data_IF_016040004351
#
_entry.id   IF_016040004351
#
_cell.length_a   1.000
_cell.length_b   1.000
_cell.length_c   1.000
_cell.angle_alpha   90.00
_cell.angle_beta   90.00
_cell.angle_gamma   90.00
#
_symmetry.space_group_name_H-M   'P 1'
#
loop_
_entity.id
_entity.type
_entity.pdbx_description
1 polymer ?
#
# COMPACT_ATOMS: atom_id res chain seq x y z
N UNK A 1 11.95 5.67 -3.39
CA UNK A 1 11.41 4.84 -2.59
C UNK A 1 10.30 5.88 -1.63
N UNK A 2 9.15 6.46 -1.84
CA UNK A 2 8.38 6.91 -0.79
C UNK A 2 7.17 6.78 -0.11
N UNK A 3 6.68 7.37 0.55
CA UNK A 3 5.92 7.76 1.69
C UNK A 3 4.75 8.47 1.32
N UNK A 4 3.44 8.55 1.62
CA UNK A 4 2.21 9.40 1.64
C UNK A 4 1.33 8.54 2.24
N UNK A 5 0.53 9.73 2.79
CA UNK A 5 -1.01 9.79 3.95
C UNK A 5 -2.07 9.49 2.70
N UNK A 6 -2.65 8.64 2.35
CA UNK A 6 -3.03 8.46 1.20
C UNK A 6 -4.57 8.76 1.62
N UNK A 7 -5.42 9.52 2.32
CA UNK A 7 -6.62 9.94 3.15
C UNK A 7 -7.09 10.79 1.72
N UNK A 8 -6.47 11.38 1.52
CA UNK A 8 -7.31 12.47 0.80
C UNK A 8 -7.07 12.04 -1.16
N UNK A 9 -6.59 11.03 -1.27
CA UNK A 9 -6.25 10.72 -2.36
C UNK A 9 -7.48 9.30 -3.04
N UNK A 10 -7.65 9.20 -4.56
CA UNK A 10 -8.61 8.55 -4.85
C UNK A 10 -7.90 6.99 -5.12
N UNK A 11 -6.46 7.08 -4.38
CA UNK A 11 -5.77 5.36 -4.42
C UNK A 11 -4.51 6.69 -5.62
N UNK A 12 -3.83 5.19 -5.62
CA UNK A 12 -2.06 5.00 -6.75
C UNK A 12 -2.81 6.05 -7.72
N UNK A 13 -3.41 4.75 -8.37
CA UNK A 13 -3.51 5.17 -10.00
C UNK A 13 -3.95 6.35 -10.64
N UNK A 14 -3.72 7.04 -11.40
CA UNK A 14 -3.80 8.00 -12.42
C UNK A 14 -5.61 7.37 -12.93
N UNK A 15 -6.54 8.54 -12.91
CA UNK A 15 -7.78 8.38 -13.36
C UNK A 15 -8.18 9.23 -14.30
N UNK A 16 -9.00 9.04 -15.10
CA UNK A 16 -9.27 9.96 -16.16
C UNK A 16 -10.33 11.31 -15.46
N UNK A 17 -11.29 10.89 -14.52
CA UNK A 17 -12.23 11.85 -13.76
C UNK A 17 -11.52 12.17 -12.27
N UNK A 18 -10.48 11.98 -12.05
CA UNK A 18 -10.18 12.58 -11.00
C UNK A 18 -8.57 12.86 -11.22
N UNK A 19 -7.68 14.39 -10.32
CA UNK A 19 -6.48 14.48 -10.07
C UNK A 19 -6.16 14.04 -9.05
N UNK A 20 -6.99 13.57 -8.28
CA UNK A 20 -6.79 13.35 -6.60
C UNK A 20 -5.76 12.06 -6.54
N UNK A 21 -4.78 11.39 -7.28
CA UNK A 21 -4.18 10.32 -7.60
C UNK A 21 -2.39 10.36 -6.83
N UNK A 22 -1.89 9.58 -6.36
CA UNK A 22 -0.38 9.87 -6.37
C UNK A 22 0.32 9.73 -6.87
N UNK A 23 0.00 9.10 -8.30
CA UNK A 23 0.64 8.75 -9.76
C UNK A 23 0.55 10.08 -10.19
N UNK A 24 -0.60 10.71 -10.16
CA UNK A 24 -0.95 11.92 -10.96
C UNK A 24 -0.03 13.35 -10.26
N UNK A 25 -0.03 12.91 -8.84
CA UNK A 25 0.67 14.22 -8.16
C UNK A 25 2.20 14.37 -8.72
N UNK A 26 2.97 13.03 -8.67
CA UNK A 26 4.11 12.51 -9.48
C UNK A 26 4.05 13.55 -10.22
N UNK A 27 3.83 12.67 -11.31
CA UNK A 27 3.62 12.75 -12.79
C UNK A 27 3.77 14.45 -12.76
N UNK A 28 2.56 15.03 -12.10
CA UNK A 28 2.55 16.54 -12.76
C UNK A 28 3.51 17.74 -12.08
N UNK A 29 4.63 16.69 -11.39
CA UNK A 29 5.67 17.18 -10.24
C UNK A 29 7.35 17.25 -11.88
N UNK A 30 6.77 16.14 -12.08
CA UNK A 30 8.30 15.43 -12.67
C UNK A 30 8.24 16.13 -14.20
N UNK A 31 7.01 16.38 -14.72
CA UNK A 31 6.43 17.13 -15.86
C UNK A 31 7.04 19.05 -15.87
N UNK A 32 6.72 19.14 -15.17
CA UNK A 32 7.10 21.00 -14.41
C UNK A 32 9.08 20.84 -14.57
N UNK A 33 9.29 19.75 -14.03
CA UNK A 33 10.65 19.21 -14.11
C UNK A 33 11.45 19.01 -15.89
N UNK A 34 10.76 17.94 -16.48
CA UNK A 34 11.23 17.44 -17.55
C UNK A 34 10.89 18.53 -18.55
N UNK A 35 9.99 19.57 -18.14
CA UNK A 35 9.16 20.33 -19.76
C UNK A 35 8.44 19.46 -20.60
N UNK A 36 7.62 17.96 -20.00
CA UNK A 36 7.11 17.38 -20.97
C UNK A 36 6.74 16.21 -19.99
N UNK A 37 5.69 15.50 -20.78
CA UNK A 37 5.18 14.36 -19.63
C UNK A 37 5.73 13.01 -19.32
N UNK A 38 5.92 12.65 -17.91
CA UNK A 38 6.32 11.91 -17.90
C UNK A 38 5.77 10.31 -16.99
N UNK A 39 5.88 9.48 -16.95
CA UNK A 39 5.05 8.25 -16.48
C UNK A 39 5.78 7.57 -15.52
N UNK A 40 4.85 7.71 -14.39
CA UNK A 40 5.25 7.39 -13.16
C UNK A 40 4.83 5.27 -12.92
N UNK A 41 5.92 4.86 -12.85
CA UNK A 41 5.52 3.24 -12.45
C UNK A 41 5.13 2.97 -11.29
N UNK A 42 4.55 2.54 -9.99
CA UNK A 42 4.42 2.35 -9.06
C UNK A 42 4.63 0.53 -8.61
N UNK A 43 5.35 0.14 -8.14
CA UNK A 43 5.46 -1.57 -7.52
C UNK A 43 4.17 -1.87 -6.88
N UNK A 44 3.08 -1.16 -6.86
CA UNK A 44 1.65 -1.70 -6.48
C UNK A 44 0.52 -0.56 -6.41
N UNK A 45 -0.06 -0.71 -6.56
CA UNK A 45 -2.02 -0.33 -6.66
C UNK A 45 -2.00 -0.19 -5.31
N UNK A 46 -2.24 1.30 -4.66
CA UNK A 46 -3.07 0.83 -3.24
C UNK A 46 -4.46 1.79 -3.51
N UNK A 47 -5.61 0.99 -2.99
CA UNK A 47 -7.01 1.61 -3.51
C UNK A 47 -7.10 2.89 -2.47
N UNK A 48 -8.51 3.66 -2.81
CA UNK A 48 -8.88 5.31 -2.06
C UNK A 48 -8.39 5.11 -0.59
N UNK A 49 -7.99 6.12 -0.16
CA UNK A 49 -7.52 6.17 1.72
C UNK A 49 -6.19 5.22 2.18
N UNK A 50 -5.95 4.69 1.26
CA UNK A 50 -4.81 3.24 1.47
C UNK A 50 -3.35 4.66 1.71
N UNK A 51 -2.44 4.43 3.01
CA UNK A 51 -1.43 4.88 2.79
C UNK A 51 -0.08 3.89 2.60
N UNK A 52 1.06 4.67 2.14
CA UNK A 52 2.20 3.49 2.47
C UNK A 52 3.25 4.11 2.92
N UNK A 53 4.22 3.80 3.68
CA UNK A 53 5.37 3.94 4.36
C UNK A 53 6.50 3.75 3.40
N UNK A 54 6.25 3.26 2.65
CA UNK A 54 7.89 2.63 1.25
C UNK A 54 7.54 2.13 0.11
N UNK A 55 6.37 2.77 -0.52
CA UNK A 55 6.64 2.19 -2.50
C UNK A 55 7.76 2.76 -2.80
N UNK A 56 7.72 2.12 -3.90
CA UNK A 56 9.08 1.87 -5.01
C UNK A 56 8.11 2.75 -6.25
N UNK A 57 8.33 3.36 -6.55
CA UNK A 57 8.30 3.60 -8.07
C UNK A 57 9.57 3.93 -9.31
N UNK A 58 9.11 4.07 -10.30
CA UNK A 58 10.56 4.55 -11.60
C UNK A 58 9.69 5.49 -12.25
N UNK A 59 10.51 5.69 -12.82
CA UNK A 59 10.70 7.14 -14.16
C UNK A 59 11.62 7.28 -14.83
N UNK A 60 11.81 7.33 -16.43
CA UNK A 60 12.46 8.22 -17.12
C UNK A 60 12.60 9.91 -17.15
N UNK A 61 13.89 10.45 -17.18
CA UNK A 61 13.82 11.59 -17.55
C UNK A 61 14.99 11.45 -18.54
N UNK A 62 14.81 12.78 -19.46
CA UNK A 62 16.01 12.70 -20.44
C UNK A 62 16.92 13.78 -19.64
N UNK A 63 16.63 14.86 -18.83
CA UNK A 63 17.22 15.77 -18.14
C UNK A 63 18.08 14.86 -17.14
N UNK A 64 19.31 15.31 -17.33
CA UNK A 64 20.88 14.90 -16.39
C UNK A 64 20.46 15.51 -15.34
N UNK A 65 19.95 14.75 -14.27
CA UNK A 65 19.97 15.20 -12.83
C UNK A 65 20.53 14.05 -11.70
N UNK A 66 21.24 14.47 -10.44
CA UNK A 66 21.31 13.38 -9.44
C UNK A 66 19.80 12.88 -9.25
N UNK A 67 20.45 11.83 -8.37
CA UNK A 67 19.01 11.35 -7.08
C UNK A 67 18.68 12.18 -6.20
N UNK A 68 20.21 12.65 -5.75
CA UNK A 68 19.75 13.78 -4.29
C UNK A 68 18.79 15.27 -5.22
N UNK A 69 19.25 15.27 -5.89
CA UNK A 69 18.38 16.41 -6.98
C UNK A 69 17.16 16.40 -7.16
N UNK A 70 17.16 15.07 -7.80
CA UNK A 70 15.78 14.75 -8.08
C UNK A 70 14.88 14.63 -6.25
N UNK A 71 15.38 14.16 -5.35
CA UNK A 71 14.86 13.69 -4.37
C UNK A 71 14.27 15.25 -3.59
N UNK A 72 15.78 15.90 -3.77
CA UNK A 72 15.07 17.29 -3.14
C UNK A 72 14.38 18.17 -3.88
N UNK A 73 14.02 18.21 -5.46
CA UNK A 73 12.93 18.41 -6.33
C UNK A 73 11.85 18.11 -5.96
N UNK A 74 11.33 17.08 -6.09
CA UNK A 74 10.37 16.14 -5.91
C UNK A 74 9.67 16.65 -4.38
N UNK A 75 10.68 16.64 -3.37
CA UNK A 75 9.90 17.00 -2.10
C UNK A 75 9.72 18.62 -2.05
N UNK A 76 10.03 19.30 -2.79
CA UNK A 76 10.12 20.85 -2.61
C UNK A 76 8.33 21.02 -3.04
N UNK A 77 8.35 20.60 -3.91
CA UNK A 77 7.03 20.77 -4.89
C UNK A 77 5.92 19.76 -4.65
N UNK A 78 6.04 18.23 -4.29
CA UNK A 78 5.38 17.46 -3.73
C UNK A 78 3.86 18.35 -2.58
N UNK A 79 2.85 17.62 -2.50
CA UNK A 79 2.04 17.95 -1.56
C UNK A 79 2.65 17.76 -0.46
N UNK A 80 2.20 18.54 0.96
CA UNK A 80 2.99 17.71 2.37
C UNK A 80 2.42 16.31 2.85
N UNK A 81 1.44 15.64 2.20
CA UNK A 81 1.13 14.42 2.61
C UNK A 81 1.60 13.34 1.68
N UNK A 82 2.79 13.68 0.82
CA UNK A 82 3.44 12.54 -0.14
C UNK A 82 5.00 13.05 0.02
N UNK A 83 5.85 12.08 0.19
CA UNK A 83 7.72 12.04 0.24
C UNK A 83 8.02 11.43 -0.43
N UNK A 84 9.32 11.44 -0.84
CA UNK A 84 10.31 10.91 -1.14
C UNK A 84 11.32 10.93 -0.67
N UNK A 85 11.45 9.97 -0.06
CA UNK A 85 12.52 9.01 1.23
C UNK A 85 13.81 8.58 0.14
N UNK A 86 13.56 8.27 -0.63
CA UNK A 86 15.05 7.73 -1.31
C UNK A 86 14.96 7.99 -2.92
N UNK A 87 15.80 8.16 -3.49
CA UNK A 87 16.03 7.96 -4.87
C UNK A 87 17.40 7.00 -4.84
N UNK A 88 17.58 6.80 -6.22
CA UNK A 88 18.65 5.89 -6.66
C UNK A 88 18.63 5.79 -8.67
N UNK A 89 19.68 5.68 -9.39
CA UNK A 89 19.90 5.47 -10.70
C UNK A 89 19.71 3.75 -10.48
N UNK A 90 18.81 3.63 -11.58
CA UNK A 90 18.74 2.20 -11.77
C UNK A 90 18.80 1.81 -13.22
N UNK A 91 19.07 0.26 -13.99
CA UNK A 91 19.76 0.18 -15.06
C UNK A 91 18.18 0.36 -16.01
N UNK A 92 18.40 0.98 -17.57
CA UNK A 92 17.09 1.10 -17.85
C UNK A 92 16.00 0.33 -17.87
N UNK A 93 16.08 -1.10 -18.17
CA UNK A 93 15.33 -2.35 -17.73
C UNK A 93 14.26 -2.24 -16.64
N UNK A 94 14.75 -1.65 -15.59
CA UNK A 94 14.27 -2.10 -13.99
C UNK A 94 12.90 -1.24 -14.49
N UNK A 95 11.81 -2.21 -13.93
CA UNK A 95 10.46 -1.76 -13.60
C UNK A 95 10.30 -2.71 -12.47
N UNK A 96 9.31 -0.99 -11.57
CA UNK A 96 8.88 -1.57 -9.64
C UNK A 96 8.18 -2.23 -9.88
N UNK A 97 7.45 -2.44 -10.94
CA UNK A 97 5.91 -3.00 -10.38
C UNK A 97 6.55 -5.04 -11.18
N UNK A 98 6.88 -5.31 -11.96
CA UNK A 98 7.78 -6.61 -12.86
C UNK A 98 8.84 -6.97 -12.03
N UNK A 99 9.58 -5.96 -11.38
CA UNK A 99 10.90 -6.63 -10.63
C UNK A 99 10.71 -6.66 -9.23
N UNK A 100 9.42 -6.09 -8.52
CA UNK A 100 8.98 -6.24 -7.22
C UNK A 100 8.82 -7.91 -7.02
N UNK A 101 9.31 -8.34 -6.18
CA UNK A 101 9.91 -9.94 -5.54
C UNK A 101 8.79 -10.19 -4.17
N UNK A 102 8.55 -9.08 -3.17
CA UNK A 102 7.33 -8.82 -2.29
C UNK A 102 7.18 -7.92 -2.03
N UNK A 103 5.80 -7.94 -1.42
CA UNK A 103 4.90 -6.85 -0.80
C UNK A 103 4.35 -6.98 0.66
N UNK A 104 4.56 -6.07 1.16
CA UNK A 104 3.70 -6.14 3.01
C UNK A 104 2.80 -5.01 2.82
N UNK A 105 2.00 -5.62 3.14
CA UNK A 105 0.47 -4.48 4.08
C UNK A 105 0.71 -4.45 5.20
N UNK A 106 0.18 -3.76 5.86
CA UNK A 106 -0.46 -3.55 7.62
C UNK A 106 -1.88 -3.41 7.42
N UNK A 107 -2.31 -4.18 8.55
CA UNK A 107 -3.49 -3.34 8.52
C UNK A 107 -3.76 -3.13 10.22
N UNK A 108 -4.24 -2.20 10.56
CA UNK A 108 -3.76 -1.77 11.28
C UNK A 108 -5.35 -1.32 12.67
N UNK A 109 -5.62 -2.03 13.56
CA UNK A 109 -6.83 -1.99 14.46
C UNK A 109 -6.79 -1.40 15.86
N UNK A 110 -7.48 -0.67 16.25
CA UNK A 110 -7.63 -0.15 17.57
C UNK A 110 -9.08 -0.79 18.49
N UNK A 111 -8.37 -1.56 19.66
CA UNK A 111 -9.45 -2.20 20.65
C UNK A 111 -9.86 -1.95 21.41
N UNK A 112 -9.47 -0.53 21.85
CA UNK A 112 -10.25 0.76 22.76
C UNK A 112 -11.36 0.75 22.48
N UNK A 113 -12.06 1.08 23.69
CA UNK A 113 -13.59 1.30 23.76
C UNK A 113 -14.12 2.77 22.78
N UNK A 114 -12.80 3.55 23.75
CA UNK A 114 -12.53 5.19 23.33
C UNK A 114 -12.03 5.29 21.80
N UNK A 115 -12.91 6.25 21.01
CA UNK A 115 -12.52 6.24 19.51
C UNK A 115 -11.11 7.21 20.01
N UNK A 116 -10.14 7.40 19.20
CA UNK A 116 -9.00 8.14 18.82
C UNK A 116 -9.21 8.89 17.68
N UNK A 117 -9.80 9.97 18.07
CA UNK A 117 -10.03 11.01 16.36
C UNK A 117 -8.65 11.55 16.14
N UNK A 118 -7.49 11.11 16.58
CA UNK A 118 -6.47 11.94 15.62
C UNK A 118 -5.59 11.12 14.83
N UNK A 119 -5.98 9.58 15.49
CA UNK A 119 -5.16 8.31 14.47
C UNK A 119 -6.41 7.99 13.21
N UNK A 120 -7.45 7.90 13.67
CA UNK A 120 -8.68 7.54 12.94
C UNK A 120 -8.17 7.22 11.63
N UNK A 121 -7.87 7.76 11.03
CA UNK A 121 -7.42 7.89 9.56
C UNK A 121 -6.26 5.95 9.34
N UNK A 122 -5.53 6.24 10.46
CA UNK A 122 -4.69 5.01 10.44
C UNK A 122 -4.90 4.01 11.09
N UNK A 123 -6.19 3.60 11.73
CA UNK A 123 -6.91 2.94 12.24
C UNK A 123 -8.14 2.31 12.40
N UNK A 124 -8.27 0.89 12.07
CA UNK A 124 -9.85 0.43 12.05
C UNK A 124 -10.34 0.50 13.46
N UNK A 125 -10.79 1.42 13.95
CA UNK A 125 -11.40 1.73 15.43
C UNK A 125 -12.47 0.30 15.81
N UNK A 126 -12.34 -0.62 15.73
CA UNK A 126 -13.04 -1.84 16.56
C UNK A 126 -14.00 -1.80 17.74
N UNK A 127 -13.19 -0.94 18.24
CA UNK A 127 -14.28 -0.79 19.95
C UNK A 127 -14.11 -2.02 21.30
N UNK A 128 -13.72 -3.29 20.73
CA UNK A 128 -13.82 -4.81 21.58
C UNK A 128 -12.59 -5.45 21.11
N UNK A 129 -12.27 -6.31 22.59
CA UNK A 129 -11.25 -7.01 22.31
C UNK A 129 -11.20 -8.55 21.27
N UNK A 130 -10.25 -8.64 20.95
CA UNK A 130 -9.80 -9.77 20.14
C UNK A 130 -8.92 -10.78 20.74
N UNK A 131 -9.51 -11.60 20.38
CA UNK A 131 -8.73 -13.10 20.41
C UNK A 131 -7.73 -13.09 19.39
N UNK A 132 -6.37 -12.94 19.95
CA UNK A 132 -5.51 -12.95 18.59
C UNK A 132 -4.73 -14.40 18.72
N UNK A 133 -4.73 -15.05 19.70
CA UNK A 133 -4.34 -16.33 19.23
C UNK A 133 -5.48 -17.42 18.28
N UNK A 134 -6.63 -16.80 18.39
CA UNK A 134 -7.36 -17.59 17.22
C UNK A 134 -7.12 -17.10 16.34
N UNK A 135 -6.87 -15.53 16.04
CA UNK A 135 -6.44 -15.34 14.83
C UNK A 135 -5.49 -15.47 14.49
N UNK A 136 -4.16 -16.18 14.60
CA UNK A 136 -2.79 -16.20 14.31
C UNK A 136 -3.09 -17.92 13.95
N UNK A 137 -4.15 -18.57 14.61
CA UNK A 137 -4.13 -19.85 14.12
C UNK A 137 -4.80 -19.86 12.59
N UNK A 138 -5.86 -19.11 12.57
CA UNK A 138 -6.48 -18.85 11.37
C UNK A 138 -5.52 -18.55 10.24
N UNK A 139 -4.66 -17.45 10.96
CA UNK A 139 -3.36 -16.82 9.22
C UNK A 139 -2.62 -17.94 9.28
N UNK A 140 -2.37 -19.18 9.68
CA UNK A 140 -1.26 -19.87 9.54
C UNK A 140 -2.62 -20.99 8.63
N UNK A 141 -3.56 -21.24 8.35
CA UNK A 141 -4.56 -21.58 7.48
C UNK A 141 -4.41 -20.82 6.23
N UNK A 142 -4.21 -19.85 6.52
CA UNK A 142 -4.04 -18.53 5.48
C UNK A 142 -2.91 -18.40 4.93
N UNK A 143 -2.14 -18.84 5.24
CA UNK A 143 -0.67 -18.59 4.55
C UNK A 143 -0.07 -19.60 3.71
N UNK A 144 0.61 -19.13 2.81
CA UNK A 144 0.82 -20.51 1.90
C UNK A 144 0.72 -19.72 0.54
N UNK A 145 0.29 -20.96 -0.90
CA UNK A 145 -0.06 -20.71 -1.93
C UNK A 145 -1.13 -21.20 -2.22
N UNK A 146 -2.20 -20.86 -2.53
CA UNK A 146 -3.67 -20.88 -2.65
C UNK A 146 -4.07 -20.17 -3.54
N UNK A 147 -5.61 -20.36 -3.98
CA UNK A 147 -6.59 -19.72 -5.01
C UNK A 147 -7.21 -18.66 -3.86
N UNK A 148 -6.87 -17.38 -3.77
CA UNK A 148 -7.59 -16.42 -3.33
C UNK A 148 -8.69 -16.09 -3.89
N UNK A 149 -9.61 -16.42 -4.76
CA UNK A 149 -10.68 -15.99 -5.64
C UNK A 149 -12.11 -15.73 -4.74
N UNK A 150 -12.00 -15.93 -3.56
CA UNK A 150 -12.97 -15.84 -2.17
C UNK A 150 -12.62 -14.44 -1.78
N UNK A 151 -11.16 -14.26 -1.64
CA UNK A 151 -10.74 -12.87 -1.18
C UNK A 151 -10.53 -11.64 -2.29
N UNK A 152 -11.03 -12.05 -3.29
CA UNK A 152 -11.03 -10.87 -4.08
C UNK A 152 -12.22 -9.52 -4.45
N UNK A 153 -11.82 -8.71 -4.13
CA UNK A 153 -12.88 -7.53 -4.58
C UNK A 153 -13.59 -7.77 -6.11
N UNK A 154 -13.13 -8.46 -7.07
CA UNK A 154 -13.48 -8.21 -8.29
C UNK A 154 -14.14 -9.64 -8.46
N UNK A 155 -15.12 -9.66 -8.24
CA UNK A 155 -15.91 -10.90 -9.05
C UNK A 155 -15.13 -11.44 -10.24
N UNK A 156 -15.38 -9.96 -10.92
CA UNK A 156 -15.40 -10.28 -12.70
C UNK A 156 -14.06 -10.83 -12.64
N UNK A 157 -12.90 -10.95 -11.99
CA UNK A 157 -11.56 -11.17 -12.48
C UNK A 157 -11.05 -12.23 -13.39
N UNK A 158 -10.54 -12.29 -14.47
CA UNK A 158 -10.13 -12.96 -15.88
C UNK A 158 -8.68 -13.39 -15.17
N UNK A 159 -7.83 -12.47 -14.42
CA UNK A 159 -6.50 -13.37 -14.34
C UNK A 159 -6.42 -14.36 -13.50
N UNK A 160 -5.35 -14.89 -13.11
CA UNK A 160 -5.17 -16.22 -12.16
C UNK A 160 -5.12 -15.30 -11.24
N UNK A 161 -5.83 -16.22 -9.52
CA UNK A 161 -5.88 -15.65 -8.58
C UNK A 161 -5.69 -16.65 -7.96
N UNK A 162 -4.43 -16.85 -7.94
CA UNK A 162 -3.51 -17.85 -7.34
C UNK A 162 -2.33 -17.06 -6.61
N UNK A 163 -1.99 -16.50 -5.34
CA UNK A 163 -1.32 -15.99 -4.63
C UNK A 163 -0.77 -16.44 -3.70
N UNK A 164 0.86 -16.15 -3.62
CA UNK A 164 1.65 -16.69 -2.38
C UNK A 164 1.70 -15.41 -0.98
N UNK A 165 0.86 -16.14 -0.09
CA UNK A 165 1.28 -15.23 1.24
C UNK A 165 2.52 -16.16 2.28
N UNK A 166 3.51 -15.33 2.41
CA UNK A 166 4.74 -15.97 3.20
C UNK A 166 4.46 -15.95 4.38
N UNK A 167 3.85 -14.67 5.41
CA UNK A 167 3.51 -14.56 6.16
C UNK A 167 2.40 -14.18 6.31
N UNK A 168 1.98 -14.00 7.76
CA UNK A 168 0.90 -13.14 8.38
C UNK A 168 1.67 -13.09 10.11
N UNK A 169 2.11 -11.91 9.69
CA UNK A 169 1.91 -11.70 11.28
C UNK A 169 1.37 -10.54 12.30
N UNK A 170 1.23 -10.88 13.68
CA UNK A 170 0.41 -10.27 14.66
C UNK A 170 1.53 -9.39 15.36
N UNK A 171 1.37 -8.07 15.60
CA UNK A 171 1.86 -7.64 16.42
C UNK A 171 0.85 -6.54 17.46
N UNK A 172 1.24 -7.18 19.01
CA UNK A 172 -0.22 -6.50 19.53
C UNK A 172 0.78 -5.47 20.91
N UNK A 173 0.41 -4.19 20.64
CA UNK A 173 0.73 -3.59 21.51
C UNK A 173 -0.22 -2.11 22.76
N UNK A 174 -0.51 -2.74 23.66
CA UNK A 174 -1.39 -2.60 24.55
C UNK A 174 -3.17 -3.15 23.88
N UNK A 175 -3.58 -1.56 23.33
CA UNK A 175 -4.79 -2.01 22.26
C UNK A 175 -5.11 -1.38 21.13
N UNK A 176 -3.68 -1.56 20.45
CA UNK A 176 -3.48 -1.48 19.28
C UNK A 176 -2.95 -3.10 18.89
N UNK A 177 -3.94 -3.68 18.21
CA UNK A 177 -3.06 -4.62 17.31
C UNK A 177 -2.84 -4.78 15.37
N UNK A 178 -1.61 -4.73 14.96
CA UNK A 178 -1.05 -4.60 13.67
C UNK A 178 -1.08 -6.16 13.17
N UNK A 179 -1.57 -6.30 12.20
CA UNK A 179 -1.52 -7.49 10.82
C UNK A 179 -0.46 -7.36 10.05
N UNK A 180 0.80 -7.60 9.66
CA UNK A 180 1.50 -7.79 8.78
C UNK A 180 1.18 -8.91 7.52
N UNK A 181 0.70 -8.44 6.54
CA UNK A 181 0.68 -9.61 5.21
C UNK A 181 1.63 -9.60 4.41
N UNK A 182 2.74 -10.13 4.38
CA UNK A 182 4.13 -10.65 3.22
C UNK A 182 3.46 -11.51 1.99
N UNK A 183 3.64 -11.18 1.31
CA UNK A 183 3.69 -11.98 -0.23
C UNK A 183 3.89 -11.74 -1.37
N UNK A 184 3.92 -12.52 -2.29
CA UNK A 184 4.44 -11.95 -3.82
C UNK A 184 3.55 -11.26 -4.93
N UNK A 185 2.38 -10.51 -4.01
CA UNK A 185 0.95 -9.92 -5.03
C UNK A 185 -0.29 -10.18 -4.32
N UNK A 186 -0.81 -9.28 -3.98
CA UNK A 186 -2.30 -9.49 -3.70
C UNK A 186 -3.21 -9.02 -5.12
N UNK A 187 -4.53 -9.92 -4.42
CA UNK A 187 -5.68 -9.25 -4.99
C UNK A 187 -6.29 -7.93 -5.14
N UNK A 188 -6.92 -7.26 -5.76
CA UNK A 188 -7.77 -6.06 -4.93
C UNK A 188 -8.52 -6.47 -4.21
N UNK A 189 -8.73 -5.48 -2.99
CA UNK A 189 -8.92 -5.39 -1.53
C UNK A 189 -8.76 -6.99 -0.68
N UNK A 190 -7.96 -7.46 -1.53
CA UNK A 190 -7.71 -8.72 -0.91
C UNK A 190 -7.14 -8.82 0.83
N UNK A 191 -6.16 -8.17 1.31
CA UNK A 191 -6.12 -7.63 2.43
C UNK A 191 -6.95 -6.84 3.84
N UNK A 192 -7.96 -6.54 2.83
CA UNK A 192 -9.32 -5.94 3.69
C UNK A 192 -9.92 -6.78 4.32
N UNK A 193 -10.23 -7.67 3.37
CA UNK A 193 -11.28 -9.00 3.08
C UNK A 193 -10.47 -10.32 4.35
N UNK A 194 -9.06 -10.27 4.18
CA UNK A 194 -8.34 -11.34 4.87
C UNK A 194 -8.51 -10.67 5.91
N UNK A 195 -8.56 -9.51 6.35
CA UNK A 195 -8.39 -8.88 7.68
C UNK A 195 -9.73 -8.92 8.72
N UNK A 196 -10.99 -8.85 7.58
CA UNK A 196 -12.11 -8.87 8.09
C UNK A 196 -12.28 -10.31 8.78
N UNK A 197 -12.37 -11.04 7.82
CA UNK A 197 -12.17 -12.81 8.30
C UNK A 197 -11.01 -12.83 9.74
N UNK A 198 -10.16 -12.55 9.89
CA UNK A 198 -9.61 -12.94 10.75
C UNK A 198 -9.92 -12.00 11.97
N UNK A 199 -10.82 -10.53 11.84
CA UNK A 199 -11.60 -9.97 13.07
C UNK A 199 -12.88 -10.98 13.69
N UNK A 200 -13.32 -11.42 12.81
CA UNK A 200 -14.87 -12.55 12.56
C UNK A 200 -14.06 -13.36 13.89
N UNK A 201 -12.39 -14.07 13.02
CA UNK A 201 -11.97 -15.53 14.05
C UNK A 201 -11.95 -14.35 14.99
N UNK A 202 -11.12 -13.78 15.58
CA UNK A 202 -11.08 -12.78 16.57
C UNK A 202 -12.43 -12.63 17.76
N UNK A 203 -13.50 -12.39 17.19
CA UNK A 203 -14.98 -11.66 17.72
C UNK A 203 -15.77 -12.86 18.37
N UNK A 204 -15.32 -14.08 17.69
CA UNK A 204 -15.78 -15.37 18.72
C UNK A 204 -17.15 -16.12 17.52
#
# INVERSE_FOLDING_TARGET
WLSYDGTRYDGWQKQGNTDRTIQGKLEAVLEKLEGSPVEVHGSGRTDAGVHAEGQVANFHLVKRMGPDEILDYMNRYLPEDIAVTRACVMPERFHSRLNAVKKTYRYQIETASKKNVFERHYYYGLGQKLDVEKMEQAAAILTGTHDYKSFCGNKKMKKPTVRTIESICFEQMGSRIHISFTGNGFLQQMVRILSGTLIEVGTG
#
